data_IF_304258701124
#
_entry.id   IF_304258701124
#
_cell.length_a   1.000
_cell.length_b   1.000
_cell.length_c   1.000
_cell.angle_alpha   90.00
_cell.angle_beta   90.00
_cell.angle_gamma   90.00
#
_symmetry.space_group_name_H-M   'P 1'
#
loop_
_entity.id
_entity.type
_entity.pdbx_description
1 polymer ?
#
# COMPACT_ATOMS: atom_id res chain seq x y z
N UNK A 1 -7.54 10.37 -3.14
CA UNK A 1 -8.58 11.43 -3.33
C UNK A 1 -9.05 11.92 -1.80
N UNK A 2 -8.66 12.84 -1.50
CA UNK A 2 -10.16 13.66 -0.90
C UNK A 2 -10.82 13.54 -0.88
N UNK A 3 -12.02 12.46 -0.60
CA UNK A 3 -13.58 12.60 -1.24
C UNK A 3 -14.09 14.02 -0.42
N UNK A 4 -15.47 14.00 -1.30
CA UNK A 4 -16.07 15.09 -0.66
C UNK A 4 -15.81 16.46 -1.38
N UNK A 5 -15.43 16.54 -2.22
CA UNK A 5 -15.86 18.06 -3.08
C UNK A 5 -14.23 18.40 -3.43
N UNK A 6 -13.30 18.26 -2.34
CA UNK A 6 -11.67 18.88 -2.30
C UNK A 6 -10.64 18.36 -3.45
N UNK A 7 -9.60 18.99 -4.02
CA UNK A 7 -8.61 18.79 -4.68
C UNK A 7 -7.42 18.71 -4.28
N UNK A 8 -6.48 17.92 -4.05
CA UNK A 8 -5.11 17.51 -3.66
C UNK A 8 -4.67 18.11 -4.64
N UNK A 9 -3.23 19.19 -4.51
CA UNK A 9 -2.20 19.07 -5.24
C UNK A 9 -1.00 18.24 -4.84
N UNK A 10 -0.76 17.36 -5.53
CA UNK A 10 0.36 16.83 -4.93
C UNK A 10 1.96 16.92 -5.75
N UNK A 11 2.90 17.36 -5.66
CA UNK A 11 4.27 17.21 -5.66
C UNK A 11 5.02 16.26 -6.65
N UNK A 12 5.03 16.59 -8.03
CA UNK A 12 5.79 15.41 -8.70
C UNK A 12 6.11 14.34 -8.25
N UNK A 13 6.63 13.25 -8.45
CA UNK A 13 7.50 12.55 -7.72
C UNK A 13 6.79 11.86 -6.15
N UNK A 14 6.17 12.84 -4.86
CA UNK A 14 5.75 12.43 -4.08
C UNK A 14 4.42 11.73 -3.72
N UNK A 15 4.68 9.95 -3.80
CA UNK A 15 3.69 9.27 -3.60
C UNK A 15 3.90 8.17 -2.57
N UNK A 16 3.26 7.35 -2.31
CA UNK A 16 3.57 6.19 -0.79
C UNK A 16 4.76 5.44 -1.06
N UNK A 17 5.04 5.24 -2.77
CA UNK A 17 6.36 4.47 -2.81
C UNK A 17 7.34 5.12 -2.38
N UNK A 18 7.47 6.55 -3.00
CA UNK A 18 8.86 7.53 -2.43
C UNK A 18 9.02 7.55 -1.14
N UNK A 19 7.89 7.82 -0.43
CA UNK A 19 7.92 7.59 1.09
C UNK A 19 8.63 6.81 1.69
N UNK A 20 7.68 5.77 1.29
CA UNK A 20 8.79 3.92 1.72
C UNK A 20 9.86 3.61 1.37
N UNK A 21 10.26 3.99 0.05
CA UNK A 21 11.89 4.73 -0.19
C UNK A 21 12.76 4.91 0.61
N UNK A 22 12.83 5.69 0.67
CA UNK A 22 13.39 7.12 1.61
C UNK A 22 13.68 6.39 3.02
N UNK A 23 12.52 6.00 3.76
CA UNK A 23 12.44 5.11 4.95
C UNK A 23 13.58 3.61 4.56
N UNK A 24 13.17 2.92 3.65
CA UNK A 24 13.96 1.18 3.22
C UNK A 24 15.35 1.96 3.37
N UNK A 25 15.98 3.23 3.13
CA UNK A 25 17.51 3.56 2.48
C UNK A 25 17.91 4.29 3.92
N UNK A 26 17.33 4.84 4.49
CA UNK A 26 17.74 5.58 5.94
C UNK A 26 17.64 4.64 6.83
N UNK A 27 17.16 3.46 6.96
CA UNK A 27 17.54 2.32 7.95
C UNK A 27 17.61 1.01 6.88
N UNK A 28 18.63 0.88 5.75
CA UNK A 28 19.53 0.22 5.41
C UNK A 28 18.27 -1.13 5.08
N UNK A 29 16.98 -1.12 5.14
CA UNK A 29 15.98 -2.32 4.83
C UNK A 29 15.45 -2.27 3.35
N UNK A 30 16.18 -3.60 2.61
CA UNK A 30 15.72 -3.89 1.29
C UNK A 30 14.24 -4.13 1.14
N UNK A 31 13.53 -3.87 0.17
CA UNK A 31 12.03 -3.98 -0.63
C UNK A 31 11.57 -5.23 0.06
N UNK A 32 12.20 -6.50 -0.30
CA UNK A 32 11.99 -7.44 -0.27
C UNK A 32 11.69 -7.97 1.53
N UNK A 33 12.10 -7.74 2.48
CA UNK A 33 11.35 -7.40 3.89
C UNK A 33 10.77 -6.52 4.08
N UNK A 34 10.15 -5.80 2.97
CA UNK A 34 9.32 -4.50 3.72
C UNK A 34 7.40 -5.35 3.85
N UNK A 35 6.66 -5.47 4.51
CA UNK A 35 5.14 -5.80 4.68
C UNK A 35 4.32 -4.57 4.07
N UNK A 36 3.37 -4.40 3.53
CA UNK A 36 2.91 -3.10 2.74
C UNK A 36 1.15 -3.69 2.79
N UNK A 37 -0.06 -3.15 3.26
CA UNK A 37 -1.38 -3.58 2.68
C UNK A 37 -1.88 -2.00 2.21
N UNK A 38 -3.14 -2.20 1.94
CA UNK A 38 -3.46 -1.30 0.52
C UNK A 38 -4.78 -1.86 0.36
N UNK A 39 -5.58 -0.70 -0.59
CA UNK A 39 -7.08 -0.78 -0.99
C UNK A 39 -6.95 0.50 -2.02
N UNK A 40 -6.53 1.58 -1.71
CA UNK A 40 -6.72 2.75 -3.11
C UNK A 40 -5.60 2.67 -4.04
N UNK A 41 -6.17 3.11 -5.22
CA UNK A 41 -5.22 3.32 -6.37
C UNK A 41 -3.94 4.19 -5.86
N UNK A 42 -4.06 4.55 -5.11
CA UNK A 42 -2.57 5.76 -4.41
C UNK A 42 -1.87 4.40 -3.56
N UNK A 43 -1.99 2.86 -3.67
CA UNK A 43 -1.38 2.09 -3.07
C UNK A 43 -0.47 1.42 -4.01
N UNK A 44 -0.74 1.36 -5.40
CA UNK A 44 -0.62 0.53 -6.34
C UNK A 44 1.07 0.00 -6.15
N UNK A 45 1.98 1.59 -6.46
CA UNK A 45 2.90 1.37 -6.82
C UNK A 45 3.69 0.77 -5.65
N UNK A 46 3.58 1.20 -4.17
CA UNK A 46 3.76 0.64 -2.99
C UNK A 46 3.70 -0.56 -2.69
N UNK A 47 2.60 -1.60 -2.91
CA UNK A 47 1.89 -2.64 -3.42
C UNK A 47 3.33 -3.45 -4.40
N UNK A 48 3.02 -3.16 -5.55
CA UNK A 48 4.29 -3.80 -6.51
C UNK A 48 5.96 -3.30 -6.05
N UNK A 49 6.14 -2.70 -5.04
CA UNK A 49 7.47 -2.71 -4.92
C UNK A 49 7.67 -3.50 -3.48
N UNK A 50 6.50 -3.40 -2.60
CA UNK A 50 6.97 -4.59 -1.26
C UNK A 50 7.03 -6.04 -1.79
N UNK A 51 8.12 -6.66 -1.35
CA UNK A 51 8.29 -7.79 -0.62
C UNK A 51 6.90 -8.76 -0.05
N UNK A 52 6.14 -8.11 0.53
CA UNK A 52 5.04 -8.65 1.14
C UNK A 52 3.87 -7.52 1.18
N UNK A 53 3.13 -8.01 -0.12
CA UNK A 53 2.20 -6.89 -0.23
C UNK A 53 0.37 -7.61 0.12
N UNK A 54 -0.24 -6.81 0.45
CA UNK A 54 -1.21 -6.84 0.58
C UNK A 54 -2.75 -6.00 -0.03
N UNK A 55 -3.36 -6.67 -0.41
CA UNK A 55 -4.44 -6.36 -1.09
C UNK A 55 -6.07 -6.59 0.25
N UNK A 56 -6.68 -5.49 0.47
CA UNK A 56 -7.31 -5.99 1.47
C UNK A 56 -8.66 -6.32 0.18
N UNK A 57 -9.92 -7.11 1.17
CA UNK A 57 -10.86 -7.76 -0.08
C UNK A 57 -11.64 -6.43 -0.29
N UNK A 58 -11.82 -5.72 0.72
CA UNK A 58 -12.75 -4.24 0.19
C UNK A 58 -12.12 -4.19 -1.01
N UNK A 59 -10.80 -3.88 -1.38
CA UNK A 59 -9.81 -2.80 -2.48
C UNK A 59 -10.47 -3.25 -3.94
N UNK A 60 -10.81 -2.50 -4.81
CA UNK A 60 -10.74 -2.71 -6.06
C UNK A 60 -10.20 -3.46 -7.00
N UNK A 61 -10.06 -4.02 -8.00
CA UNK A 61 -9.70 -5.31 -8.65
C UNK A 61 -8.14 -5.24 -9.70
N UNK A 62 -8.25 -3.43 -9.50
CA UNK A 62 -7.04 -3.37 -10.17
C UNK A 62 -5.43 -3.25 -8.76
N UNK A 63 -6.23 -3.21 -7.90
CA UNK A 63 -5.03 -3.16 -6.56
C UNK A 63 -5.15 -4.60 -6.26
N UNK A 64 -5.99 -5.20 -6.07
CA UNK A 64 -5.86 -6.38 -5.90
C UNK A 64 -4.68 -7.37 -7.08
N UNK A 65 -4.79 -7.09 -8.07
CA UNK A 65 -3.82 -7.19 -9.01
C UNK A 65 -2.47 -6.68 -8.82
N UNK A 66 -1.86 -5.69 -8.01
CA UNK A 66 -0.92 -5.00 -7.83
C UNK A 66 -0.26 -5.80 -6.30
N UNK A 67 -0.60 -6.20 -5.85
CA UNK A 67 -0.38 -7.22 -4.64
C UNK A 67 0.08 -8.68 -4.84
N UNK A 68 0.51 -9.00 -3.54
CA UNK A 68 1.31 -10.13 -4.07
C UNK A 68 0.42 -11.69 -3.31
N UNK A 69 -0.77 -10.80 -2.07
CA UNK A 69 -1.25 -11.64 -1.34
C UNK A 69 -2.71 -10.96 -1.02
N UNK A 70 -3.50 -11.57 -1.01
CA UNK A 70 -5.21 -10.64 -0.77
C UNK A 70 -5.02 -11.07 0.95
N UNK A 71 -5.33 -9.96 1.63
CA UNK A 71 -6.03 -9.37 3.37
C UNK A 71 -7.38 -9.38 3.70
N UNK A 72 -7.87 -10.21 4.42
CA UNK A 72 -9.78 -9.81 4.50
C UNK A 72 -9.57 -8.38 4.66
N UNK A 73 -11.10 -8.03 4.79
CA UNK A 73 -11.71 -6.72 4.64
C UNK A 73 -11.02 -5.62 6.08
N UNK A 74 -11.12 -4.35 5.75
CA UNK A 74 -11.15 -3.73 7.31
C UNK A 74 -12.23 -3.79 7.97
N UNK A 75 -13.28 -4.51 7.73
CA UNK A 75 -14.34 -4.30 8.59
C UNK A 75 -14.10 -5.85 9.59
N UNK A 76 -12.79 -6.25 8.82
CA UNK A 76 -12.70 -8.06 9.34
C UNK A 76 -11.23 -8.04 10.32
N UNK A 77 -10.70 -6.59 10.37
CA UNK A 77 -9.76 -6.28 11.29
C UNK A 77 -8.39 -7.50 10.46
N UNK A 78 -8.53 -7.12 8.92
CA UNK A 78 -7.65 -7.84 7.90
C UNK A 78 -6.03 -8.02 7.78
N UNK A 79 -5.74 -6.89 8.11
CA UNK A 79 -4.23 -6.53 8.67
C UNK A 79 -4.03 -7.14 10.07
N UNK A 80 -4.57 -6.68 11.25
CA UNK A 80 -4.21 -7.88 12.61
C UNK A 80 -3.77 -9.35 11.83
N UNK A 81 -4.77 -10.04 10.98
CA UNK A 81 -5.55 -11.25 11.15
C UNK A 81 -3.85 -11.67 10.38
N UNK A 82 -3.19 -10.77 9.39
CA UNK A 82 -2.13 -10.92 8.90
C UNK A 82 -0.88 -11.24 9.29
N UNK A 83 -0.67 -10.03 10.57
CA UNK A 83 0.59 -9.94 11.00
C UNK A 83 0.66 -10.77 12.45
N UNK A 84 -0.44 -11.44 12.72
CA UNK A 84 -0.13 -12.29 13.85
C UNK A 84 0.30 -13.28 14.02
#
# INVERSE_FOLDING_TARGET
SSGHGSVDLIVPGNHKAHGLDLLAQRWGIAHDQVLAFGDGGNDLEMLRQSGFSFAMDNAPQRVKQAARYAAPSNNEQGVLQVIE
#
